data_IF_370559174970
#
_entry.id   IF_370559174970
#
_cell.length_a   1.000
_cell.length_b   1.000
_cell.length_c   1.000
_cell.angle_alpha   90.00
_cell.angle_beta   90.00
_cell.angle_gamma   90.00
#
_symmetry.space_group_name_H-M   'P 1'
#
loop_
_entity.id
_entity.type
_entity.pdbx_description
1 polymer ?
#
# COMPACT_ATOMS: atom_id res chain seq x y z
N UNK A 1 9.06 -33.62 3.62
CA UNK A 1 9.69 -33.33 4.98
C UNK A 1 10.43 -31.96 5.04
N UNK A 2 10.54 -30.53 5.82
CA UNK A 2 10.52 -29.62 5.77
C UNK A 2 12.03 -30.14 6.47
N UNK A 3 13.06 -30.38 5.85
CA UNK A 3 14.27 -30.51 6.66
C UNK A 3 14.59 -29.25 7.29
N UNK A 4 15.15 -29.14 8.57
CA UNK A 4 15.92 -28.01 9.54
C UNK A 4 16.47 -27.32 8.58
N UNK A 5 17.37 -27.15 7.13
CA UNK A 5 17.44 -26.34 6.62
C UNK A 5 16.65 -25.47 6.14
N UNK A 6 15.30 -26.37 5.37
CA UNK A 6 14.62 -25.55 4.95
C UNK A 6 13.88 -24.81 5.90
N UNK A 7 13.44 -24.94 7.27
CA UNK A 7 12.51 -24.08 8.22
C UNK A 7 13.84 -22.82 8.22
N UNK A 8 15.43 -23.14 8.49
CA UNK A 8 15.89 -21.99 8.72
C UNK A 8 15.83 -21.17 7.79
N UNK A 9 15.59 -21.35 6.56
CA UNK A 9 15.99 -20.58 5.32
C UNK A 9 14.28 -19.78 5.23
N UNK A 10 13.46 -20.91 5.34
CA UNK A 10 11.90 -19.45 6.03
C UNK A 10 12.09 -18.87 6.80
N UNK A 11 12.48 -19.03 7.98
CA UNK A 11 12.67 -17.79 8.96
C UNK A 11 13.27 -16.99 8.62
N UNK A 12 14.47 -17.15 8.04
CA UNK A 12 15.22 -16.12 7.85
C UNK A 12 14.04 -14.98 6.55
N UNK A 13 13.90 -15.73 5.63
CA UNK A 13 12.89 -15.15 4.67
C UNK A 13 11.92 -13.99 5.04
N UNK A 14 11.22 -14.67 5.92
CA UNK A 14 10.36 -13.84 6.50
C UNK A 14 10.64 -12.70 7.69
N UNK A 15 11.80 -12.75 8.30
CA UNK A 15 12.15 -11.69 8.94
C UNK A 15 12.94 -10.71 7.95
N UNK A 16 13.53 -11.11 7.05
CA UNK A 16 13.94 -10.03 6.33
C UNK A 16 12.97 -9.25 5.86
N UNK A 17 11.86 -9.95 4.84
CA UNK A 17 10.62 -9.45 4.23
C UNK A 17 10.10 -8.38 5.55
N UNK A 18 9.61 -8.99 6.70
CA UNK A 18 9.06 -8.02 7.67
C UNK A 18 9.65 -6.81 8.07
N UNK A 19 11.03 -7.25 8.23
CA UNK A 19 12.14 -6.06 8.26
C UNK A 19 12.23 -4.85 7.17
N UNK A 20 11.84 -5.24 6.03
CA UNK A 20 11.85 -4.09 4.59
C UNK A 20 10.84 -3.67 4.77
N UNK A 21 9.42 -4.41 5.12
CA UNK A 21 7.47 -3.81 5.19
C UNK A 21 7.84 -2.39 5.81
N UNK A 22 8.29 -3.14 7.19
CA UNK A 22 8.44 -2.37 8.67
C UNK A 22 9.39 -1.03 8.14
N UNK A 23 10.41 -0.99 7.39
CA UNK A 23 11.48 0.03 7.09
C UNK A 23 10.74 0.87 5.98
N UNK A 24 10.05 0.14 5.28
CA UNK A 24 9.44 0.82 4.11
C UNK A 24 8.23 2.04 4.80
N UNK A 25 7.25 1.26 5.47
CA UNK A 25 6.25 1.56 6.40
C UNK A 25 6.58 3.33 7.08
N UNK A 26 7.96 3.25 7.56
CA UNK A 26 8.40 3.92 8.46
C UNK A 26 9.11 5.19 7.37
N UNK A 27 9.44 4.48 6.57
CA UNK A 27 10.55 5.66 5.82
C UNK A 27 9.63 6.59 4.42
N UNK A 28 7.94 6.20 4.60
CA UNK A 28 7.33 6.73 3.76
C UNK A 28 6.74 6.26 2.49
N UNK A 29 6.62 4.96 3.06
CA UNK A 29 5.90 3.62 2.62
C UNK A 29 5.62 4.31 1.30
N UNK A 30 5.75 3.71 0.06
CA UNK A 30 4.35 4.07 -1.28
C UNK A 30 4.58 5.22 -1.12
N UNK A 31 5.18 6.76 -1.21
CA UNK A 31 5.02 8.19 -1.18
C UNK A 31 4.83 8.45 -2.50
N UNK A 32 3.63 8.37 -3.41
CA UNK A 32 3.64 8.33 -4.32
C UNK A 32 2.27 7.85 -5.90
N UNK A 33 1.94 6.51 -5.47
CA UNK A 33 1.00 5.84 -6.17
C UNK A 33 -0.36 6.26 -5.74
N UNK A 34 -1.21 7.15 -6.04
CA UNK A 34 -2.00 7.41 -6.14
C UNK A 34 -3.27 6.49 -6.97
N UNK A 35 -4.27 6.00 -6.88
CA UNK A 35 -5.15 4.97 -7.19
C UNK A 35 -4.47 4.02 -7.77
N UNK A 36 -3.95 2.74 -6.61
CA UNK A 36 -3.78 1.54 -6.86
C UNK A 36 -4.34 0.45 -7.34
N UNK A 37 -5.83 0.65 -8.05
CA UNK A 37 -7.31 -0.06 -8.18
C UNK A 37 -7.08 0.04 -9.71
N UNK A 38 -8.24 -0.14 -10.60
CA UNK A 38 -9.13 -0.48 -11.77
C UNK A 38 -10.03 1.21 -11.35
N UNK A 39 -9.30 2.09 -11.95
CA UNK A 39 -9.84 3.54 -11.27
C UNK A 39 -10.11 4.14 -12.68
N UNK A 40 -11.28 3.59 -13.66
CA UNK A 40 -11.88 3.82 -14.43
C UNK A 40 -12.62 4.48 -14.60
N UNK A 41 -13.11 4.53 -12.81
CA UNK A 41 -14.23 6.14 -12.55
C UNK A 41 -13.75 6.60 -11.90
N UNK A 42 -12.15 6.88 -11.49
CA UNK A 42 -11.96 7.73 -10.12
C UNK A 42 -11.16 8.84 -11.10
N UNK A 43 -10.61 9.17 -12.49
CA UNK A 43 -9.81 10.17 -13.34
C UNK A 43 -10.38 11.18 -12.22
N UNK A 44 -11.46 11.61 -12.67
CA UNK A 44 -12.38 13.12 -12.07
C UNK A 44 -12.04 12.95 -10.73
N UNK A 45 -11.95 12.24 -9.55
CA UNK A 45 -11.97 12.28 -8.28
C UNK A 45 -10.43 12.73 -7.94
N UNK A 46 -9.74 12.20 -8.70
CA UNK A 46 -8.49 12.29 -8.71
C UNK A 46 -8.08 13.68 -8.89
N UNK A 47 -8.14 14.07 -10.15
CA UNK A 47 -7.79 15.57 -10.88
C UNK A 47 -8.24 16.46 -9.77
N UNK A 48 -9.41 16.46 -8.95
CA UNK A 48 -9.76 18.01 -8.26
C UNK A 48 -9.27 17.81 -7.16
N UNK A 49 -8.16 18.11 -6.02
CA UNK A 49 -7.78 18.10 -4.57
C UNK A 49 -8.86 19.72 -4.22
N UNK A 50 -10.02 19.13 -3.63
CA UNK A 50 -10.94 19.79 -2.91
C UNK A 50 -10.42 21.29 -2.70
N UNK A 51 -10.41 22.33 -3.14
CA UNK A 51 -10.74 23.48 -2.79
C UNK A 51 -12.13 23.86 -2.74
N UNK A 52 -12.57 24.21 -1.64
CA UNK A 52 -13.93 24.74 -1.12
C UNK A 52 -15.56 23.48 -0.99
N UNK A 53 -15.96 23.32 -0.73
CA UNK A 53 -17.06 24.39 0.36
C UNK A 53 -18.64 23.66 0.25
N UNK A 54 -19.29 23.08 0.57
CA UNK A 54 -21.26 23.36 0.60
C UNK A 54 -21.70 22.20 -0.10
N UNK A 55 -22.50 21.22 0.49
CA UNK A 55 -24.13 21.29 0.36
C UNK A 55 -24.81 19.84 -0.75
N UNK A 56 -25.33 19.18 -0.38
CA UNK A 56 -25.60 17.96 0.47
C UNK A 56 -26.29 17.03 -0.91
N UNK A 57 -26.60 15.88 -0.59
CA UNK A 57 -26.78 14.69 -1.30
C UNK A 57 -27.46 14.78 -2.41
N UNK A 58 -26.89 13.96 -3.19
CA UNK A 58 -27.69 13.89 -4.61
C UNK A 58 -28.44 12.36 -4.83
N UNK A 59 -29.46 12.81 -4.70
CA UNK A 59 -30.70 11.36 -5.68
C UNK A 59 -30.26 10.69 -6.54
#
# INVERSE_FOLDING_TARGET
MLTVRGIITLVVLIVLFALAVVWISKNGGWKGEGCGGNCASCHQRCESPRTTDKDPPQT
#
